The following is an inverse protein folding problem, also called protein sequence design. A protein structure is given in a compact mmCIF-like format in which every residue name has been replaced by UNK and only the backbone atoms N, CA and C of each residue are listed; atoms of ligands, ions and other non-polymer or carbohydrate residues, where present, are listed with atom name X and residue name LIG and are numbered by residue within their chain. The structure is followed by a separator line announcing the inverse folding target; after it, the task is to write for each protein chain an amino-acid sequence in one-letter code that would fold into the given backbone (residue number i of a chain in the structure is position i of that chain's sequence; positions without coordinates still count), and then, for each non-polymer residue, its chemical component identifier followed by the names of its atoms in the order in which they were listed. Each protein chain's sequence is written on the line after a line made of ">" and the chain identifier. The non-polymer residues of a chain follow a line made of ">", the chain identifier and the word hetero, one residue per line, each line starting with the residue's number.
data_IF_423632992579
#
_entry.id   IF_423632992579
#
_cell.length_a   1.000
_cell.length_b   1.000
_cell.length_c   1.000
_cell.angle_alpha   90.00
_cell.angle_beta   90.00
_cell.angle_gamma   90.00
#
_symmetry.space_group_name_H-M   'P 1'
#
loop_
_entity.id
_entity.type
_entity.pdbx_description
1 polymer ?
#
# COMPACT_ATOMS: atom_id res chain seq x y z
N UNK A 1 12.58 1.51 7.04
CA UNK A 1 10.91 0.62 6.87
C UNK A 1 10.98 -0.53 6.84
N UNK A 2 9.94 -1.29 7.44
CA UNK A 2 9.56 -2.39 7.73
C UNK A 2 8.06 -2.66 7.35
N UNK A 3 7.61 -3.10 5.77
CA UNK A 3 6.48 -3.21 5.15
C UNK A 3 5.80 -5.27 5.57
N UNK A 4 4.78 -5.34 5.93
CA UNK A 4 4.13 -6.54 5.40
C UNK A 4 2.62 -6.49 4.90
N UNK A 5 2.11 -7.62 4.66
CA UNK A 5 1.12 -7.87 3.96
C UNK A 5 -0.30 -7.00 4.39
N UNK A 6 -0.24 -6.81 6.10
CA UNK A 6 -1.12 -6.69 7.16
C UNK A 6 -1.44 -5.22 7.09
N UNK A 7 -0.07 -4.44 7.18
CA UNK A 7 0.18 -2.94 6.98
C UNK A 7 0.13 -2.52 5.73
N UNK A 8 0.17 -3.21 4.38
CA UNK A 8 0.00 -2.81 3.05
C UNK A 8 -1.56 -2.99 2.45
N UNK A 9 -2.47 -3.79 3.46
CA UNK A 9 -3.59 -3.78 3.57
C UNK A 9 -4.44 -2.59 3.70
N UNK A 10 -4.18 -2.00 4.80
CA UNK A 10 -4.46 -0.34 5.29
C UNK A 10 -4.11 0.62 5.08
N UNK A 11 -3.38 0.77 3.45
CA UNK A 11 -2.95 1.71 2.56
C UNK A 11 -3.39 1.49 1.10
N UNK A 12 -3.64 0.55 1.12
CA UNK A 12 -4.00 -0.30 -0.54
C UNK A 12 -4.86 0.34 -0.88
N UNK A 13 -6.23 0.72 0.29
CA UNK A 13 -7.52 1.60 -0.18
C UNK A 13 -7.11 2.78 0.10
N UNK A 14 -6.36 3.27 0.07
CA UNK A 14 -5.62 4.65 0.13
C UNK A 14 -6.16 5.51 -1.84
N UNK A 15 -6.69 6.81 -1.42
CA UNK A 15 -7.17 7.86 -3.07
C UNK A 15 -6.30 7.96 -3.38
N UNK A 16 -5.17 6.67 -4.03
CA UNK A 16 -4.83 7.46 -5.24
C UNK A 16 -4.84 8.12 -5.94
N UNK A 17 -4.12 8.64 -7.17
CA UNK A 17 -2.58 9.04 -6.61
C UNK A 17 -2.66 10.18 -5.08
N UNK A 18 -2.18 9.61 -4.44
CA UNK A 18 -1.65 10.64 -3.22
C UNK A 18 -0.23 10.49 -2.77
N UNK A 19 -0.35 12.13 -1.92
CA UNK A 19 0.83 13.12 -1.69
C UNK A 19 1.54 11.56 -0.38
N UNK A 20 2.55 11.82 0.22
CA UNK A 20 3.03 11.32 1.67
C UNK A 20 1.99 11.14 2.85
N UNK A 21 1.89 13.12 2.94
CA UNK A 21 1.17 13.51 3.81
C UNK A 21 -0.59 12.98 3.82
N UNK A 22 -0.37 12.60 2.55
CA UNK A 22 -2.38 11.92 2.34
C UNK A 22 -2.56 11.07 2.77
N UNK A 23 -1.14 10.07 2.87
CA UNK A 23 -1.47 8.55 3.42
C UNK A 23 -1.31 8.51 4.65
N UNK A 24 -0.66 9.12 5.29
CA UNK A 24 -0.57 9.81 6.57
C UNK A 24 -1.63 9.95 7.52
N UNK A 25 -2.52 10.98 6.75
CA UNK A 25 -3.67 11.67 7.39
C UNK A 25 -4.66 10.36 7.01
N UNK A 26 -4.95 9.91 5.70
CA UNK A 26 -5.54 8.17 5.90
C UNK A 26 -5.63 7.09 6.66
N UNK A 27 -4.58 7.14 6.87
CA UNK A 27 -3.91 6.01 7.76
C UNK A 27 -4.42 6.19 9.41
N UNK A 28 -4.24 7.66 10.05
CA UNK A 28 -4.39 7.92 11.06
C UNK A 28 -6.23 7.92 10.94
N UNK A 29 -6.63 8.60 9.97
CA UNK A 29 -8.26 8.91 10.13
C UNK A 29 -8.70 7.13 9.51
N UNK A 30 -8.44 5.90 9.29
CA UNK A 30 -8.66 4.75 8.73
C UNK A 30 -8.86 3.69 10.22
N UNK A 31 -8.32 4.37 11.39
CA UNK A 31 -7.03 3.56 12.59
C UNK A 31 -5.84 2.69 12.02
N UNK A 32 -5.34 2.96 11.50
CA UNK A 32 -4.11 2.11 10.94
C UNK A 32 -2.96 1.91 12.49
N UNK A 33 -2.46 0.91 12.28
CA UNK A 33 -1.65 0.80 13.19
C UNK A 33 -0.35 1.68 13.04
N UNK A 34 0.25 1.96 14.27
CA UNK A 34 1.54 2.80 14.40
C UNK A 34 2.35 2.72 13.15
N UNK A 35 3.38 1.34 13.24
CA UNK A 35 3.85 0.98 12.02
C UNK A 35 3.70 1.47 10.63
N UNK A 36 2.66 1.29 10.47
CA UNK A 36 2.04 2.25 9.00
C UNK A 36 2.75 3.34 9.08
N UNK A 37 2.13 3.90 9.79
CA UNK A 37 2.21 5.37 9.94
C UNK A 37 4.11 5.95 10.11
N UNK A 38 4.52 5.15 10.88
CA UNK A 38 6.26 5.08 11.16
C UNK A 38 6.65 4.55 9.66
N UNK A 39 6.35 3.94 9.23
CA UNK A 39 6.86 3.13 7.37
C UNK A 39 6.15 4.64 6.49
N UNK A 40 5.22 5.41 6.68
CA UNK A 40 4.87 6.62 5.89
C UNK A 40 5.59 7.71 5.96
N UNK A 41 5.96 7.71 6.93
CA UNK A 41 6.91 9.17 7.65
C UNK A 41 8.51 8.74 7.49
N UNK A 42 8.66 7.46 7.33
CA UNK A 42 10.14 7.31 7.33
C UNK A 42 10.35 7.26 5.34
N UNK A 43 9.56 7.76 4.61
CA UNK A 43 9.63 8.15 3.16
C UNK A 43 10.39 8.90 3.17
N UNK A 44 10.92 9.08 2.25
CA UNK A 44 11.77 10.52 1.37
C UNK A 44 10.57 11.43 1.67
N UNK A 45 10.87 12.61 1.87
CA UNK A 45 9.96 13.94 1.45
C UNK A 45 10.05 14.52 -0.41
N UNK A 46 9.63 13.86 -0.83
CA UNK A 46 8.78 13.90 -2.14
C UNK A 46 7.53 14.96 -2.60
N UNK A 47 7.32 15.92 -2.93
CA UNK A 47 6.18 16.58 -3.61
C UNK A 47 5.85 15.70 -5.02
N UNK A 48 6.18 14.39 -5.16
CA UNK A 48 5.41 13.69 -6.36
C UNK A 48 4.75 12.57 -5.55
N UNK A 49 3.54 12.31 -6.23
CA UNK A 49 2.47 11.82 -5.90
C UNK A 49 2.77 10.76 -6.32
N UNK A 50 2.57 9.60 -5.30
CA UNK A 50 2.69 7.70 -5.36
C UNK A 50 0.87 7.53 -5.87
N UNK A 51 1.17 6.92 -6.85
CA UNK A 51 0.74 6.04 -7.72
C UNK A 51 0.37 4.69 -7.02
N UNK A 52 0.47 4.34 -6.25
CA UNK A 52 0.37 3.01 -5.70
C UNK A 52 1.12 2.53 -4.73
N UNK A 53 0.80 1.31 -4.30
CA UNK A 53 1.57 0.99 -2.79
C UNK A 53 2.94 0.33 -3.86
N UNK A 54 3.68 0.15 -4.66
CA UNK A 54 4.71 -0.77 -5.00
C UNK A 54 5.37 0.72 -5.13
N UNK A 55 5.25 2.12 -5.89
CA UNK A 55 6.00 2.61 -5.41
C UNK A 55 6.31 2.83 -4.09
N UNK A 56 5.88 2.52 -3.42
CA UNK A 56 6.34 2.58 -1.87
C UNK A 56 6.67 1.56 -1.04
N UNK A 57 6.19 0.68 -1.42
CA UNK A 57 7.01 -0.77 -1.33
C UNK A 57 7.50 -1.40 -2.49
N UNK A 58 8.42 -1.41 -3.27
CA UNK A 58 8.78 -2.32 -4.04
C UNK A 58 8.93 -3.81 -4.28
N UNK A 59 8.61 -4.49 -3.28
CA UNK A 59 8.86 -5.68 -2.56
C UNK A 59 7.46 -6.43 -2.50
N UNK A 60 5.85 -5.44 -2.46
CA UNK A 60 5.12 -5.51 -2.22
C UNK A 60 4.65 -7.12 -2.88
N UNK A 61 4.34 -8.02 -2.87
CA UNK A 61 4.33 -9.19 -3.55
C UNK A 61 2.70 -8.81 -4.34
N UNK A 62 2.27 -8.15 -5.37
CA UNK A 62 1.40 -7.96 -6.26
C UNK A 62 0.80 -8.85 -6.26
N UNK A 63 -1.04 -8.48 -6.32
CA UNK A 63 -1.79 -9.96 -6.40
C UNK A 63 -1.82 -10.47 -7.55
N UNK A 64 -1.00 -10.26 -8.74
CA UNK A 64 -0.79 -10.80 -9.87
C UNK A 64 0.16 -12.50 -9.93
N UNK A 65 0.51 -12.69 -8.11
CA UNK A 65 0.66 -13.80 -8.10
C UNK A 65 -0.59 -14.67 -7.65
N UNK A 66 -1.86 -14.35 -7.34
CA UNK A 66 -2.59 -14.61 -6.63
C UNK A 66 -4.28 -14.28 -7.85
N UNK A 67 -3.70 -13.86 -9.07
CA UNK A 67 -4.88 -14.27 -9.67
C UNK A 67 -5.51 -15.88 -10.02
N UNK A 68 -5.64 -16.26 -8.90
CA UNK A 68 -6.94 -17.26 -8.76
C UNK A 68 -7.93 -16.43 -10.00
N UNK A 69 -7.77 -16.84 -11.39
CA UNK A 69 -8.37 -16.43 -12.40
C UNK A 69 -9.26 -17.64 -12.60
N UNK A 70 -10.27 -17.61 -12.21
CA UNK A 70 -11.77 -18.71 -12.09
C UNK A 70 -11.28 -19.85 -12.93
N UNK A 71 -11.09 -20.92 -12.05
CA UNK A 71 -12.25 -22.24 -12.57
C UNK A 71 -12.83 -22.69 -14.03
N UNK A 72 -11.89 -23.49 -14.33
CA UNK A 72 -12.24 -24.53 -15.40
C UNK A 72 -12.69 -24.07 -16.59
N UNK A 73 -12.40 -25.17 -17.79
CA UNK A 73 -12.46 -26.36 -17.90
C UNK A 73 -11.64 -27.36 -18.38
N UNK A 74 -10.87 -28.36 -17.66
CA UNK A 74 -10.83 -29.57 -18.37
C UNK A 74 -11.27 -29.83 -19.52
N UNK A 75 -10.13 -30.24 -20.73
CA UNK A 75 -11.03 -30.01 -22.25
C UNK A 75 -10.56 -31.44 -22.49
#
# INVERSE_FOLDING_TARGET
>A
MFWNLDLARYIADAPWPATKDELINFANRTGAPQPVIDNLSDLPESDELYESLEEIWPDYPTDEDFCYGDEEPIN
#
